data_IF_482612318831
#
_entry.id   IF_482612318831
#
_cell.length_a   1.000
_cell.length_b   1.000
_cell.length_c   1.000
_cell.angle_alpha   90.00
_cell.angle_beta   90.00
_cell.angle_gamma   90.00
#
_symmetry.space_group_name_H-M   'P 1'
#
loop_
_entity.id
_entity.type
_entity.pdbx_description
1 polymer ?
#
# COMPACT_ATOMS: atom_id res chain seq x y z
N UNK A 1 34.62 -17.33 7.83
CA UNK A 1 33.90 -16.57 6.68
C UNK A 1 33.07 -17.91 6.75
N UNK A 2 31.67 -18.22 7.01
CA UNK A 2 30.90 -19.05 6.91
C UNK A 2 29.72 -18.23 6.59
N UNK A 3 29.91 -17.64 5.24
CA UNK A 3 29.38 -16.32 4.74
C UNK A 3 28.16 -16.53 3.95
N UNK A 4 27.22 -15.92 3.87
CA UNK A 4 25.73 -16.05 2.94
C UNK A 4 24.91 -17.67 2.57
N UNK A 5 25.69 -18.74 2.19
CA UNK A 5 24.91 -19.72 1.95
C UNK A 5 23.80 -20.46 2.86
N UNK A 6 24.54 -19.89 4.25
CA UNK A 6 23.36 -20.73 5.18
C UNK A 6 22.34 -20.30 5.28
N UNK A 7 22.04 -18.44 5.65
CA UNK A 7 21.11 -17.63 5.40
C UNK A 7 19.86 -17.80 4.47
N UNK A 8 20.61 -17.94 3.21
CA UNK A 8 19.05 -18.73 1.81
C UNK A 8 18.56 -19.43 2.55
N UNK A 9 19.52 -20.66 3.35
CA UNK A 9 18.82 -21.72 3.26
C UNK A 9 17.80 -21.35 4.60
N UNK A 10 18.07 -20.68 5.09
CA UNK A 10 16.97 -20.27 6.06
C UNK A 10 15.76 -19.52 5.81
N UNK A 11 15.65 -18.87 4.85
CA UNK A 11 14.63 -18.23 3.83
C UNK A 11 14.04 -19.09 3.06
N UNK A 12 14.58 -19.83 1.97
CA UNK A 12 14.13 -20.89 1.83
C UNK A 12 13.30 -22.40 2.47
N UNK A 13 13.74 -22.35 3.88
CA UNK A 13 12.68 -23.38 5.01
C UNK A 13 11.69 -23.19 5.19
N UNK A 14 11.65 -21.45 5.24
CA UNK A 14 10.58 -20.90 5.57
C UNK A 14 9.27 -20.89 4.29
N UNK A 15 10.11 -20.85 3.02
CA UNK A 15 9.51 -20.93 2.35
C UNK A 15 8.48 -22.29 1.94
N UNK A 16 9.33 -23.33 2.02
CA UNK A 16 9.33 -25.15 1.91
C UNK A 16 8.01 -25.13 2.86
N UNK A 17 7.80 -24.75 3.98
CA UNK A 17 6.99 -25.17 4.89
C UNK A 17 5.51 -24.42 4.47
N UNK A 18 5.65 -23.53 3.48
CA UNK A 18 4.50 -22.62 2.97
C UNK A 18 3.65 -23.87 2.38
N UNK A 19 4.35 -25.02 1.32
CA UNK A 19 3.74 -25.25 0.18
C UNK A 19 3.20 -26.56 0.56
N UNK A 20 2.55 -26.41 1.49
CA UNK A 20 1.50 -27.95 2.20
C UNK A 20 0.59 -27.26 2.65
N UNK A 21 0.40 -25.76 2.41
CA UNK A 21 -1.27 -25.20 2.65
C UNK A 21 -1.22 -23.83 1.98
N UNK A 22 -1.91 -23.96 0.54
CA UNK A 22 -2.18 -22.63 -0.47
C UNK A 22 -3.25 -22.27 0.00
N UNK A 23 -3.33 -21.35 1.02
CA UNK A 23 -3.79 -20.36 1.59
C UNK A 23 -2.94 -19.10 1.02
N UNK A 24 -3.62 -18.46 -0.09
CA UNK A 24 -3.24 -16.89 -0.43
C UNK A 24 -3.33 -15.95 0.85
N UNK A 25 -2.37 -15.65 1.18
CA UNK A 25 -1.79 -14.50 1.92
C UNK A 25 -2.26 -13.68 1.47
N UNK A 26 -3.77 -13.19 2.08
CA UNK A 26 -4.26 -11.67 1.36
C UNK A 26 -3.48 -10.96 2.97
N UNK A 27 -3.69 -9.78 2.50
CA UNK A 27 -2.60 -9.10 3.56
C UNK A 27 -3.18 -8.90 4.74
N UNK A 28 -2.54 -8.72 5.89
CA UNK A 28 -2.70 -8.66 7.14
C UNK A 28 -3.85 -7.53 7.10
N UNK A 29 -4.67 -6.77 7.27
CA UNK A 29 -5.66 -6.00 8.00
C UNK A 29 -4.43 -5.77 9.03
N UNK A 30 -4.45 -5.03 9.78
CA UNK A 30 -4.00 -4.44 11.11
C UNK A 30 -5.08 -4.88 12.09
N UNK A 31 -5.84 -5.74 12.05
CA UNK A 31 -7.61 -5.97 12.75
C UNK A 31 -6.78 -5.99 14.21
N UNK A 32 -7.75 -5.64 15.28
CA UNK A 32 -7.97 -6.43 16.23
C UNK A 32 -8.69 -7.56 16.39
N UNK A 33 -8.89 -8.56 17.55
CA UNK A 33 -9.75 -9.52 17.54
C UNK A 33 -9.04 -11.17 16.91
N UNK A 34 -9.56 -12.00 16.53
CA UNK A 34 -9.38 -13.38 16.48
C UNK A 34 -8.69 -13.58 15.32
N UNK A 35 -8.32 -12.63 14.74
CA UNK A 35 -7.46 -12.83 13.68
C UNK A 35 -6.02 -12.18 14.07
N UNK A 36 -6.11 -11.55 14.57
CA UNK A 36 -4.76 -10.73 14.76
C UNK A 36 -4.13 -11.55 16.30
N UNK A 37 -5.03 -12.15 17.16
CA UNK A 37 -4.40 -12.70 17.92
C UNK A 37 -3.79 -14.01 17.41
N UNK A 38 -4.50 -14.67 16.68
CA UNK A 38 -3.61 -15.50 15.55
C UNK A 38 -2.54 -15.37 15.13
N UNK A 39 -2.36 -14.13 14.64
CA UNK A 39 -0.86 -13.50 13.12
C UNK A 39 -0.25 -13.54 14.89
N UNK A 40 -0.04 -13.14 15.69
CA UNK A 40 0.66 -12.78 16.99
C UNK A 40 1.41 -14.12 17.59
N UNK A 41 -0.07 -15.01 17.70
CA UNK A 41 0.30 -16.35 18.40
C UNK A 41 1.53 -17.58 17.46
N UNK A 42 1.21 -16.90 15.99
CA UNK A 42 1.72 -17.31 15.00
C UNK A 42 3.01 -17.06 14.87
N UNK A 43 3.64 -15.69 15.35
CA UNK A 43 4.44 -14.91 14.95
C UNK A 43 5.18 -15.35 16.31
N UNK A 44 4.97 -15.60 17.77
CA UNK A 44 5.49 -15.97 18.70
C UNK A 44 5.92 -17.54 18.05
N UNK A 45 4.99 -18.28 18.07
CA UNK A 45 5.42 -19.41 18.28
C UNK A 45 6.72 -19.53 17.07
N UNK A 46 6.39 -18.88 15.96
CA UNK A 46 7.55 -19.02 15.17
C UNK A 46 8.83 -18.52 15.28
N UNK A 47 8.93 -17.53 16.20
CA UNK A 47 9.99 -17.04 17.20
C UNK A 47 10.77 -17.90 18.13
N UNK A 48 9.60 -18.65 18.79
CA UNK A 48 9.84 -19.79 19.77
C UNK A 48 11.25 -20.30 19.03
N UNK A 49 9.94 -21.20 17.86
CA UNK A 49 10.74 -22.58 16.70
C UNK A 49 12.53 -22.10 16.57
N UNK A 50 12.18 -20.69 16.37
CA UNK A 50 13.43 -19.87 15.45
C UNK A 50 14.82 -19.46 16.82
N UNK A 51 14.36 -20.29 17.51
CA UNK A 51 15.84 -20.40 19.08
C UNK A 51 15.38 -19.07 20.00
N UNK A 52 14.24 -18.68 20.31
CA UNK A 52 14.43 -16.99 20.88
C UNK A 52 14.66 -16.12 20.73
N UNK A 53 15.34 -14.84 21.68
CA UNK A 53 15.91 -13.46 20.78
C UNK A 53 16.64 -13.58 20.14
N UNK A 54 16.62 -13.42 18.50
CA UNK A 54 17.64 -13.36 17.60
C UNK A 54 18.18 -11.78 17.12
N UNK A 55 18.89 -11.71 16.92
CA UNK A 55 19.36 -10.39 16.32
C UNK A 55 19.02 -10.39 14.80
N UNK A 56 17.92 -8.92 14.49
CA UNK A 56 17.71 -8.97 13.70
C UNK A 56 18.71 -8.45 12.64
N UNK A 57 18.93 -9.28 11.02
CA UNK A 57 20.52 -8.76 10.85
C UNK A 57 20.37 -7.82 10.09
N UNK A 58 20.79 -6.42 9.81
CA UNK A 58 20.93 -5.36 9.04
C UNK A 58 20.30 -5.58 7.99
N UNK A 59 19.86 -4.96 7.14
CA UNK A 59 19.35 -4.79 5.61
C UNK A 59 19.63 -3.49 5.13
N UNK A 60 19.51 -2.78 3.82
CA UNK A 60 19.37 -2.25 3.08
C UNK A 60 18.16 -2.51 2.13
N UNK A 61 17.07 -1.29 2.74
CA UNK A 61 15.24 -1.39 2.20
C UNK A 61 15.24 0.16 1.15
N UNK A 62 14.39 -0.29 0.31
CA UNK A 62 14.23 0.87 -0.54
C UNK A 62 12.71 1.07 -0.22
N UNK A 63 12.73 2.00 -0.12
CA UNK A 63 10.86 2.73 0.20
C UNK A 63 10.30 3.32 -0.93
N UNK A 64 9.75 2.53 -1.66
CA UNK A 64 8.82 3.31 -2.73
C UNK A 64 8.09 4.18 -2.46
N UNK A 65 7.66 5.59 -2.66
CA UNK A 65 6.87 5.87 -2.46
C UNK A 65 6.34 7.09 -3.78
N UNK A 66 5.01 6.96 -4.36
CA UNK A 66 4.34 7.57 -5.87
C UNK A 66 5.03 8.78 -5.59
N UNK A 67 4.29 9.55 -4.40
CA UNK A 67 4.52 10.51 -3.61
C UNK A 67 4.74 11.20 -2.42
N UNK A 68 5.97 10.94 -1.82
CA UNK A 68 6.38 11.74 -0.35
C UNK A 68 6.37 12.55 -0.08
N UNK A 69 5.48 13.78 -0.18
CA UNK A 69 4.74 14.75 0.41
C UNK A 69 3.40 14.60 0.75
N UNK A 70 3.26 13.56 -0.04
CA UNK A 70 1.57 13.61 0.41
C UNK A 70 1.67 13.17 1.85
N UNK A 71 0.53 13.56 3.15
CA UNK A 71 0.52 13.33 4.59
C UNK A 71 0.58 12.14 4.46
N UNK A 72 -0.02 11.28 4.06
CA UNK A 72 -0.48 9.83 4.21
C UNK A 72 1.25 8.89 4.15
N UNK A 73 1.74 9.36 3.22
CA UNK A 73 3.12 8.81 2.54
C UNK A 73 4.03 9.53 3.30
N UNK A 74 3.94 10.67 3.83
CA UNK A 74 4.96 11.62 4.80
C UNK A 74 5.10 10.76 5.70
N UNK A 75 3.99 10.30 6.75
CA UNK A 75 4.09 9.89 7.87
C UNK A 75 4.32 7.91 7.80
N UNK A 76 3.81 7.85 6.85
CA UNK A 76 4.44 6.04 7.00
C UNK A 76 6.01 6.38 6.48
N UNK A 77 6.70 6.75 5.45
CA UNK A 77 8.10 7.38 5.73
C UNK A 77 9.30 7.49 6.70
N UNK A 78 7.95 8.74 7.47
CA UNK A 78 8.70 8.90 9.14
C UNK A 78 8.46 7.46 10.06
N UNK A 79 7.59 6.79 9.81
CA UNK A 79 7.53 5.68 10.81
C UNK A 79 8.16 4.47 10.01
N UNK A 80 8.50 3.98 8.96
CA UNK A 80 9.58 2.83 8.32
C UNK A 80 10.84 3.39 8.63
N UNK A 81 11.18 4.47 8.79
CA UNK A 81 12.32 5.51 8.85
C UNK A 81 12.88 4.54 10.13
N UNK A 82 12.03 5.41 11.01
CA UNK A 82 12.25 5.37 12.25
C UNK A 82 12.24 3.65 12.87
N UNK A 83 11.26 2.96 12.37
CA UNK A 83 10.95 1.37 13.07
C UNK A 83 12.77 0.31 12.66
N UNK A 84 12.84 0.84 11.03
CA UNK A 84 14.34 0.22 10.33
C UNK A 84 15.32 0.58 11.07
N UNK A 85 15.51 1.94 11.40
CA UNK A 85 16.88 2.47 11.96
C UNK A 85 17.45 2.06 13.56
N UNK A 86 16.04 2.34 14.74
CA UNK A 86 16.12 2.25 16.03
C UNK A 86 15.77 0.65 16.30
N UNK A 87 14.75 0.22 15.72
CA UNK A 87 14.30 -1.02 16.02
C UNK A 87 15.12 -2.38 15.40
N UNK A 88 15.61 -1.72 14.12
CA UNK A 88 15.70 -3.31 13.47
C UNK A 88 17.37 -3.12 12.92
N UNK A 89 17.88 -1.96 13.31
CA UNK A 89 19.19 -1.98 12.52
C UNK A 89 19.70 -2.24 10.71
N UNK A 90 18.02 -1.30 9.98
CA UNK A 90 18.45 -1.33 8.48
C UNK A 90 18.45 0.21 8.19
N UNK A 91 18.95 0.24 7.15
CA UNK A 91 19.51 1.62 6.24
C UNK A 91 18.13 1.63 5.27
N UNK A 92 17.20 2.79 5.57
CA UNK A 92 16.16 2.87 4.16
C UNK A 92 16.87 3.78 3.56
N UNK A 93 16.81 3.75 2.69
CA UNK A 93 16.32 4.34 0.95
C UNK A 93 15.32 4.50 0.46
N UNK A 94 15.20 5.91 0.73
CA UNK A 94 14.11 6.07 0.34
C UNK A 94 13.21 6.73 -1.60
N UNK A 95 12.63 6.49 -2.10
CA UNK A 95 12.62 6.61 -3.35
C UNK A 95 11.49 7.74 -3.61
N UNK A 96 11.24 8.46 -3.48
CA UNK A 96 10.52 9.27 -4.55
C UNK A 96 9.75 10.23 -5.51
N UNK A 97 8.99 9.97 -5.69
CA UNK A 97 8.71 9.83 -7.39
C UNK A 97 8.01 11.06 -7.75
N UNK A 98 7.63 11.86 -6.35
CA UNK A 98 6.69 13.16 -6.78
C UNK A 98 5.74 13.05 -7.52
N UNK A 99 5.18 12.24 -7.56
CA UNK A 99 3.85 11.99 -8.65
C UNK A 99 4.22 11.33 -9.84
N UNK A 100 5.64 11.19 -10.21
CA UNK A 100 6.01 10.88 -11.47
C UNK A 100 6.53 9.65 -11.41
N UNK A 101 5.72 8.16 -12.51
CA UNK A 101 6.10 7.02 -12.20
C UNK A 101 7.54 6.63 -12.63
N UNK A 102 8.29 7.65 -13.98
CA UNK A 102 9.95 7.19 -14.33
C UNK A 102 10.73 8.11 -13.36
N UNK A 103 10.43 9.06 -12.36
CA UNK A 103 11.10 9.51 -11.61
C UNK A 103 11.05 8.38 -10.53
N UNK A 104 10.61 7.88 -9.93
CA UNK A 104 10.12 6.90 -8.91
C UNK A 104 11.47 5.57 -9.53
N UNK A 105 10.92 4.99 -10.89
CA UNK A 105 11.92 4.14 -11.70
C UNK A 105 13.64 4.47 -11.62
N UNK A 106 13.28 5.71 -11.80
CA UNK A 106 14.79 6.08 -12.02
C UNK A 106 15.76 6.17 -10.26
N UNK A 107 15.03 6.32 -9.52
CA UNK A 107 15.81 6.43 -8.28
C UNK A 107 15.63 4.54 -7.85
N UNK A 108 14.33 4.17 -7.70
CA UNK A 108 14.88 2.65 -7.40
C UNK A 108 15.95 1.90 -8.50
N UNK A 109 15.87 1.96 -9.51
CA UNK A 109 16.76 1.06 -10.42
C UNK A 109 18.52 1.60 -9.85
N UNK A 110 18.57 2.93 -10.12
CA UNK A 110 19.73 3.36 -9.45
C UNK A 110 19.68 2.52 -8.08
N UNK A 111 19.18 2.71 -7.26
CA UNK A 111 19.73 1.58 -5.37
C UNK A 111 19.66 0.31 -6.08
N UNK A 112 18.61 -0.20 -7.08
CA UNK A 112 18.75 -1.64 -7.41
C UNK A 112 20.21 -1.91 -7.80
N UNK A 113 20.92 -1.12 -9.23
CA UNK A 113 22.28 -1.25 -9.72
C UNK A 113 23.07 -1.41 -8.87
N UNK A 114 23.51 -0.29 -7.91
CA UNK A 114 24.37 0.04 -7.04
C UNK A 114 24.52 -1.17 -5.96
N UNK A 115 23.64 -2.19 -6.01
CA UNK A 115 23.89 -3.31 -5.06
C UNK A 115 23.73 -3.49 -3.56
N UNK A 116 23.06 -2.14 -2.90
CA UNK A 116 22.79 -2.02 -0.86
C UNK A 116 21.57 -3.02 -0.84
N UNK A 117 20.47 -3.30 -1.87
CA UNK A 117 18.81 -3.44 -1.25
C UNK A 117 18.72 -4.98 -1.22
N UNK A 118 18.53 -5.28 -0.27
CA UNK A 118 18.32 -6.49 0.52
C UNK A 118 16.83 -6.78 0.13
N UNK A 119 16.13 -5.78 0.11
CA UNK A 119 14.33 -5.97 -0.20
C UNK A 119 13.83 -4.29 -0.44
N UNK A 120 12.71 -4.67 -1.14
CA UNK A 120 11.88 -3.24 -1.15
C UNK A 120 10.24 -3.28 -0.47
N UNK A 121 10.18 -1.94 0.07
CA UNK A 121 8.71 -1.70 0.41
C UNK A 121 8.19 -0.78 -0.58
N UNK A 122 7.17 -1.10 -1.06
CA UNK A 122 5.82 -0.38 -2.17
C UNK A 122 4.95 -0.07 -1.15
N UNK A 123 4.52 1.68 -1.13
CA UNK A 123 3.53 2.09 -0.47
C UNK A 123 2.58 2.27 -1.72
N UNK A 124 2.13 1.69 -1.67
CA UNK A 124 0.92 1.11 -2.56
C UNK A 124 0.71 1.58 -4.10
N UNK A 125 1.75 1.95 -4.36
CA UNK A 125 2.49 1.85 -5.79
C UNK A 125 1.67 0.86 -6.72
N UNK A 126 1.06 1.12 -7.44
CA UNK A 126 0.42 0.35 -8.66
C UNK A 126 1.52 -0.56 -9.50
N UNK A 127 1.32 -2.01 -9.61
CA UNK A 127 2.36 -2.32 -10.67
C UNK A 127 2.60 -2.11 -11.95
N UNK A 128 1.76 -1.44 -12.68
CA UNK A 128 1.66 -0.91 -14.10
C UNK A 128 2.85 0.55 -14.02
N UNK A 129 2.86 1.06 -12.82
CA UNK A 129 3.45 1.95 -12.94
C UNK A 129 4.85 1.85 -12.23
N UNK A 130 5.15 0.76 -11.66
CA UNK A 130 6.86 0.16 -11.65
C UNK A 130 7.07 -1.43 -11.70
N UNK A 131 6.45 -1.34 -13.28
CA UNK A 131 6.73 -2.94 -13.94
C UNK A 131 7.89 -2.86 -13.97
N UNK A 132 9.17 -2.16 -14.55
CA UNK A 132 10.47 -2.14 -14.50
C UNK A 132 11.39 -2.19 -13.01
N UNK A 133 10.62 -1.92 -12.16
CA UNK A 133 11.11 -1.63 -11.10
C UNK A 133 10.90 -3.30 -10.49
N UNK A 134 10.23 -3.76 -11.01
CA UNK A 134 9.35 -5.12 -10.03
C UNK A 134 10.11 -6.31 -10.88
N UNK A 135 10.26 -6.31 -12.40
CA UNK A 135 10.91 -7.42 -13.18
C UNK A 135 12.46 -7.25 -12.73
N UNK A 136 13.17 -6.10 -12.25
CA UNK A 136 14.47 -5.93 -12.01
C UNK A 136 14.72 -5.81 -10.98
N UNK A 137 14.17 -5.91 -9.97
CA UNK A 137 13.99 -6.64 -8.30
C UNK A 137 14.02 -8.27 -8.51
N UNK A 138 13.06 -8.63 -9.27
CA UNK A 138 12.65 -10.22 -9.31
C UNK A 138 13.85 -10.99 -10.02
N UNK A 139 14.62 -10.44 -10.71
CA UNK A 139 15.95 -10.76 -11.44
C UNK A 139 16.81 -11.14 -10.78
N UNK A 140 16.90 -9.71 -9.97
CA UNK A 140 17.91 -9.86 -8.77
C UNK A 140 17.69 -10.46 -7.79
N UNK A 141 16.67 -11.15 -7.53
CA UNK A 141 16.14 -12.11 -5.97
C UNK A 141 15.88 -11.01 -5.23
N UNK A 142 15.71 -9.85 -5.50
CA UNK A 142 15.25 -8.67 -4.19
C UNK A 142 13.64 -8.63 -3.95
N UNK A 143 13.21 -9.26 -2.69
CA UNK A 143 11.82 -9.49 -2.64
C UNK A 143 10.91 -7.88 -2.54
N UNK A 144 10.02 -7.93 -3.30
CA UNK A 144 9.33 -6.87 -3.20
C UNK A 144 7.88 -6.80 -2.47
N UNK A 145 7.52 -5.66 -1.13
CA UNK A 145 6.77 -6.12 -0.47
C UNK A 145 5.99 -4.93 -0.51
N UNK A 146 4.26 -5.14 -0.92
CA UNK A 146 3.82 -4.00 -0.44
C UNK A 146 3.04 -3.59 0.45
N UNK A 147 2.67 -2.29 0.77
CA UNK A 147 2.22 -1.82 2.35
C UNK A 147 1.00 -0.49 1.85
N UNK A 148 0.77 -0.16 2.32
CA UNK A 148 -0.08 0.78 3.04
C UNK A 148 -1.25 0.93 2.18
N UNK A 149 -1.62 0.94 1.03
CA UNK A 149 -2.59 0.84 -0.19
C UNK A 149 -2.93 -0.85 -0.77
N UNK A 150 -3.99 -1.57 -1.23
CA UNK A 150 -4.40 -1.87 -2.14
C UNK A 150 -3.85 -1.97 -3.38
N UNK A 151 -3.59 -2.93 -4.27
CA UNK A 151 -3.14 -2.69 -5.41
C UNK A 151 -3.40 -3.74 -5.89
N UNK A 152 -3.34 -3.72 -7.48
CA UNK A 152 -3.38 -5.11 -8.47
C UNK A 152 -2.65 -6.13 -8.27
N UNK A 153 -3.25 -7.16 -8.02
CA UNK A 153 -2.40 -8.38 -8.07
C UNK A 153 -0.92 -8.55 -8.85
N UNK A 154 -0.16 -8.94 -8.33
CA UNK A 154 1.15 -8.91 -9.25
C UNK A 154 2.20 -10.44 -8.90
N UNK A 155 2.51 -11.34 -9.82
CA UNK A 155 2.99 -12.40 -9.16
C UNK A 155 4.64 -11.94 -9.07
N UNK A 156 4.92 -10.77 -9.22
CA UNK A 156 6.21 -10.11 -9.11
C UNK A 156 6.55 -9.81 -7.65
N UNK A 157 5.58 -9.37 -6.40
CA UNK A 157 5.62 -8.95 -4.78
C UNK A 157 5.54 -10.65 -4.30
N UNK A 158 6.67 -10.72 -3.42
CA UNK A 158 6.59 -11.63 -2.45
C UNK A 158 5.75 -11.55 -1.67
N UNK A 159 5.02 -10.30 -0.96
CA UNK A 159 3.91 -10.05 -0.30
C UNK A 159 3.09 -8.78 -0.23
N UNK A 160 1.72 -8.47 0.24
CA UNK A 160 1.71 -7.93 0.22
C UNK A 160 0.74 -7.70 1.38
N UNK A 161 0.70 -6.65 2.69
CA UNK A 161 0.10 -6.12 3.44
C UNK A 161 -0.78 -5.10 3.73
N UNK A 162 -1.56 -4.77 2.92
CA UNK A 162 -2.09 -3.90 2.45
C UNK A 162 -3.91 -3.56 3.50
N UNK A 163 -4.09 -2.72 3.69
CA UNK A 163 -5.35 -2.43 4.37
C UNK A 163 -6.23 -2.83 3.59
N UNK A 164 -8.05 -3.61 3.47
CA UNK A 164 -8.60 -3.51 2.80
C UNK A 164 -9.75 -2.00 2.24
N UNK A 165 -9.22 -1.78 1.46
CA UNK A 165 -9.46 -0.19 1.52
C UNK A 165 -10.94 -0.15 0.67
N UNK A 166 -11.47 -1.15 0.52
CA UNK A 166 -13.09 -1.94 -0.12
C UNK A 166 -13.77 -1.39 1.05
N UNK A 167 -13.39 -2.45 2.35
CA UNK A 167 -14.08 -2.67 3.45
C UNK A 167 -13.75 -1.28 4.40
N UNK A 168 -13.26 -0.43 4.62
CA UNK A 168 -12.70 0.97 5.11
C UNK A 168 -13.84 1.90 3.91
N UNK A 169 -13.98 1.88 3.03
CA UNK A 169 -14.47 3.09 2.20
C UNK A 169 -16.29 2.33 2.50
N UNK A 170 -16.60 1.33 2.67
CA UNK A 170 -17.82 0.83 3.16
C UNK A 170 -18.59 1.53 4.37
N UNK A 171 -17.30 1.38 5.29
CA UNK A 171 -17.71 1.53 6.76
C UNK A 171 -18.13 3.60 6.30
N UNK A 172 -17.29 4.28 5.81
CA UNK A 172 -17.59 5.87 5.46
C UNK A 172 -18.62 5.95 4.55
N UNK A 173 -19.12 4.98 3.16
CA UNK A 173 -20.28 5.15 2.53
C UNK A 173 -21.19 4.92 3.25
N UNK A 174 -21.83 4.12 4.09
CA UNK A 174 -22.75 3.82 4.68
C UNK A 174 -22.95 5.15 5.51
N UNK A 175 -22.47 5.82 6.38
CA UNK A 175 -22.11 6.94 7.02
C UNK A 175 -23.07 8.19 6.04
N UNK A 176 -22.37 8.15 4.71
CA UNK A 176 -22.87 8.93 3.91
C UNK A 176 -23.61 8.79 3.40
N UNK A 177 -24.25 7.70 2.87
CA UNK A 177 -26.03 7.35 2.29
C UNK A 177 -26.75 6.94 3.57
N UNK A 178 -26.09 7.12 4.39
CA UNK A 178 -27.48 7.01 5.66
C UNK A 178 -27.50 8.64 5.87
N UNK A 179 -26.75 9.51 5.66
CA UNK A 179 -27.13 11.35 5.28
C UNK A 179 -27.87 11.56 4.20
N UNK A 180 -27.17 11.37 3.30
CA UNK A 180 -28.13 11.58 1.84
C UNK A 180 -29.40 10.64 1.73
N UNK A 181 -29.75 9.86 2.45
CA UNK A 181 -31.38 9.25 1.76
C UNK A 181 -32.01 9.99 3.10
N UNK A 182 -31.75 10.89 3.85
CA UNK A 182 -32.57 11.90 4.40
C UNK A 182 -33.04 13.23 3.30
N UNK A 183 -32.63 13.11 2.74
CA UNK A 183 -32.91 14.51 1.47
C UNK A 183 -33.68 13.71 0.46
N UNK A 184 -34.72 14.88 0.14
CA UNK A 184 -35.31 14.30 -1.00
C UNK A 184 -34.63 14.05 -2.29
N UNK A 185 -34.87 12.76 -3.27
CA UNK A 185 -34.14 12.15 -4.41
C UNK A 185 -33.48 13.11 -4.81
N UNK A 186 -33.90 14.01 -5.78
CA UNK A 186 -33.86 15.14 -6.81
C UNK A 186 -32.37 15.68 -5.84
N UNK A 187 -32.15 16.06 -4.46
CA UNK A 187 -31.31 16.55 -3.87
C UNK A 187 -29.86 15.52 -3.41
N UNK A 188 -29.90 14.29 -4.22
CA UNK A 188 -28.76 13.57 -3.38
C UNK A 188 -27.98 13.20 -4.31
N UNK A 189 -27.16 14.13 -4.86
CA UNK A 189 -25.99 14.26 -5.22
C UNK A 189 -24.94 14.16 -4.54
N UNK A 190 -23.62 13.91 -5.94
CA UNK A 190 -22.21 13.92 -5.01
C UNK A 190 -21.50 14.45 -5.98
N UNK A 191 -20.26 14.82 -6.09
CA UNK A 191 -19.07 15.21 -6.77
C UNK A 191 -18.04 14.27 -6.09
N UNK A 192 -17.20 13.85 -6.56
CA UNK A 192 -15.68 13.21 -6.17
C UNK A 192 -14.46 13.41 -7.06
N UNK A 193 -13.37 13.87 -5.88
CA UNK A 193 -12.39 13.52 -6.12
C UNK A 193 -11.49 12.22 -5.91
N UNK A 194 -11.48 11.57 -7.01
CA UNK A 194 -10.67 9.90 -7.18
C UNK A 194 -9.14 10.35 -7.35
N UNK A 195 -8.59 9.42 -6.68
CA UNK A 195 -7.21 9.19 -6.89
C UNK A 195 -6.99 7.61 -7.29
N UNK A 196 -5.99 7.76 -8.21
CA UNK A 196 -5.31 6.51 -8.97
C UNK A 196 -4.81 5.85 -9.14
N UNK A 197 -4.30 6.05 -7.61
CA UNK A 197 -3.66 5.08 -6.61
C UNK A 197 -4.14 3.61 -6.63
N UNK A 198 -3.87 2.47 -6.52
CA UNK A 198 -4.45 1.14 -5.86
C UNK A 198 -6.03 1.42 -5.04
N UNK A 199 -5.41 2.09 -3.80
CA UNK A 199 -6.34 2.39 -2.88
C UNK A 199 -7.40 3.53 -2.86
N UNK A 200 -7.18 4.49 -3.77
CA UNK A 200 -8.28 5.30 -4.05
C UNK A 200 -9.08 4.98 -5.56
N UNK A 201 -8.43 3.77 -5.86
CA UNK A 201 -9.36 3.19 -6.99
C UNK A 201 -10.22 2.00 -6.28
N UNK A 202 -9.73 1.44 -5.39
CA UNK A 202 -10.25 0.14 -4.17
C UNK A 202 -11.46 1.03 -3.96
N UNK A 203 -11.40 1.90 -3.38
CA UNK A 203 -12.30 2.71 -2.32
C UNK A 203 -13.57 3.28 -3.57
N UNK A 204 -12.93 3.99 -4.82
CA UNK A 204 -14.34 4.38 -5.31
C UNK A 204 -14.80 3.53 -6.10
N UNK A 205 -14.43 2.49 -6.52
CA UNK A 205 -14.88 1.09 -6.96
C UNK A 205 -15.98 0.86 -5.75
N UNK A 206 -16.04 0.60 -4.92
CA UNK A 206 -16.90 0.11 -3.14
C UNK A 206 -17.72 0.93 -3.31
N UNK A 207 -17.70 2.32 -3.65
CA UNK A 207 -18.55 3.72 -3.84
C UNK A 207 -19.41 3.41 -4.66
N UNK A 208 -19.04 3.15 -5.71
CA UNK A 208 -19.97 3.19 -7.01
C UNK A 208 -20.54 1.75 -6.83
N UNK A 209 -20.37 0.92 -5.91
CA UNK A 209 -21.10 -0.33 -5.81
C UNK A 209 -22.00 -0.10 -4.63
N UNK A 210 -21.85 0.57 -3.77
CA UNK A 210 -22.51 0.75 -2.00
C UNK A 210 -23.70 2.15 -2.78
N UNK A 211 -23.61 2.85 -3.67
CA UNK A 211 -24.52 4.05 -3.94
C UNK A 211 -25.68 3.26 -5.07
N UNK A 212 -25.64 2.11 -5.45
CA UNK A 212 -26.53 1.58 -6.65
C UNK A 212 -27.53 1.39 -5.54
N UNK A 213 -28.90 1.28 -6.66
CA UNK A 213 -30.39 1.29 -6.08
C UNK A 213 -30.63 2.40 -4.92
N UNK A 214 -29.48 3.23 -4.63
CA UNK A 214 -30.19 4.48 -3.44
C UNK A 214 -30.67 5.59 -4.16
N UNK A 215 -30.80 5.95 -5.42
CA UNK A 215 -30.98 6.96 -6.00
C UNK A 215 -29.74 7.84 -5.87
N UNK A 216 -29.05 8.01 -4.89
CA UNK A 216 -27.58 9.05 -4.81
C UNK A 216 -26.95 9.14 -6.22
N UNK A 217 -26.62 10.21 -6.86
CA UNK A 217 -26.02 10.18 -8.08
C UNK A 217 -24.55 10.61 -8.21
N UNK A 218 -23.61 10.30 -8.63
CA UNK A 218 -22.18 10.86 -9.13
C UNK A 218 -22.88 11.88 -9.90
N UNK A 219 -22.30 13.41 -10.19
CA UNK A 219 -22.80 14.15 -11.04
C UNK A 219 -21.84 15.06 -11.83
N UNK A 220 -20.40 14.59 -10.92
CA UNK A 220 -18.94 14.52 -11.67
C UNK A 220 -17.83 14.09 -10.71
N UNK A 221 -16.74 13.60 -11.70
CA UNK A 221 -15.22 13.04 -11.21
C UNK A 221 -14.20 14.09 -11.46
N UNK A 222 -13.63 14.45 -11.07
CA UNK A 222 -12.12 14.66 -10.95
C UNK A 222 -11.04 13.80 -10.12
N UNK A 223 -9.85 13.78 -11.37
CA UNK A 223 -8.33 12.92 -10.76
C UNK A 223 -7.81 14.42 -9.63
N UNK A 224 -7.53 13.62 -8.13
CA UNK A 224 -6.79 14.23 -7.62
C UNK A 224 -5.38 13.87 -8.24
N UNK A 225 -4.55 15.02 -8.25
CA UNK A 225 -3.21 15.60 -8.94
C UNK A 225 -1.98 14.63 -7.64
N UNK A 226 -1.81 13.80 -8.08
CA UNK A 226 -0.44 13.21 -7.06
C UNK A 226 0.53 14.20 -7.21
N UNK A 227 1.08 14.96 -8.13
CA UNK A 227 2.25 15.19 -8.26
C UNK A 227 2.10 17.06 -7.20
N UNK A 228 1.08 17.43 -7.74
CA UNK A 228 0.71 18.83 -7.01
C UNK A 228 -1.09 18.67 -5.92
N UNK A 229 -0.88 17.85 -5.21
CA UNK A 229 -1.71 17.90 -3.83
C UNK A 229 -2.44 19.23 -3.73
N UNK A 230 -1.57 20.00 -3.49
CA UNK A 230 -1.98 21.20 -2.99
C UNK A 230 -3.06 22.60 -4.49
N UNK A 231 -3.35 22.06 -5.82
CA UNK A 231 -4.04 22.23 -6.89
C UNK A 231 -5.46 21.20 -6.55
N UNK A 232 -5.41 20.19 -5.54
CA UNK A 232 -6.82 20.02 -5.22
C UNK A 232 -7.63 20.78 -4.75
N UNK A 233 -7.43 21.65 -3.97
CA UNK A 233 -8.33 22.75 -3.42
C UNK A 233 -9.22 23.41 -5.02
N UNK A 234 -8.54 23.68 -5.69
CA UNK A 234 -9.14 24.33 -6.81
C UNK A 234 -9.37 23.76 -7.74
N UNK A 235 -9.61 22.06 -7.99
CA UNK A 235 -10.27 21.41 -8.43
C UNK A 235 -11.94 21.00 -8.01
N UNK A 236 -11.71 21.01 -6.31
CA UNK A 236 -12.96 20.78 -5.25
C UNK A 236 -13.78 22.17 -5.71
N UNK A 237 -13.13 23.23 -5.59
CA UNK A 237 -13.89 24.93 -6.03
C UNK A 237 -14.16 24.40 -7.46
N UNK A 238 -13.91 24.06 -8.49
CA UNK A 238 -14.44 23.89 -9.34
C UNK A 238 -15.67 23.09 -10.03
N UNK A 239 -15.31 21.56 -8.90
CA UNK A 239 -16.54 20.81 -9.39
C UNK A 239 -17.46 21.74 -8.41
N UNK A 240 -17.68 22.12 -7.02
CA UNK A 240 -18.35 23.08 -6.23
C UNK A 240 -18.88 24.27 -7.21
N UNK A 241 -18.35 24.98 -7.80
CA UNK A 241 -19.06 26.03 -8.66
C UNK A 241 -19.75 25.52 -10.12
N UNK A 242 -19.07 24.18 -10.45
CA UNK A 242 -19.76 23.62 -12.00
C UNK A 242 -21.63 23.16 -11.07
N UNK A 243 -21.59 22.43 -10.05
CA UNK A 243 -22.94 21.88 -8.99
C UNK A 243 -22.86 22.73 -8.36
N UNK A 244 -23.35 23.67 -8.48
CA UNK A 244 -24.06 24.53 -6.93
C UNK A 244 -25.32 23.83 -6.16
N UNK A 245 -25.76 23.01 -6.36
CA UNK A 245 -26.37 21.98 -5.71
C UNK A 245 -26.47 20.94 -5.25
N UNK A 246 -25.07 20.40 -4.67
CA UNK A 246 -24.33 19.46 -4.53
C UNK A 246 -23.77 19.69 -2.88
#
# INVERSE_FOLDING_TARGET
>A
MMGRALWMAVIAVVVALAVAGCGSATGVEAQKGPVADRAKAAGKRAAQEAGGRTKVPGANVVLLLMNGSEESSARLKVEITHLSKVKLGWTPSPCDGKGDAKALEMCAIGVIDQGPADFIISNGVPPKDMSRILKKAFFKKIPVINIGATVAPSGLFAASYAPDDGAQSAKLNKYMIKRLMRLPEEDRKIVVLASSTGGGSARFRQLKSDIQGTGIQIVDEAQADQAKSATDKETVTKLLEKHPDV
#
